data_IF_671150169230
#
_entry.id   IF_671150169230
#
_cell.length_a   1.000
_cell.length_b   1.000
_cell.length_c   1.000
_cell.angle_alpha   90.00
_cell.angle_beta   90.00
_cell.angle_gamma   90.00
#
_symmetry.space_group_name_H-M   'P 1'
#
loop_
_entity.id
_entity.type
_entity.pdbx_description
1 polymer ?
#
# COMPACT_ATOMS: atom_id res chain seq x y z
N UNK A 1 -62.86 40.87 -23.97
CA UNK A 1 -61.87 39.41 -24.47
C UNK A 1 -60.34 40.38 -23.89
N UNK A 2 -59.92 39.82 -22.86
CA UNK A 2 -58.27 40.13 -22.61
C UNK A 2 -57.89 39.15 -22.92
N UNK A 3 -56.31 39.29 -23.43
CA UNK A 3 -55.38 38.03 -23.51
C UNK A 3 -55.08 37.67 -21.94
N UNK A 4 -55.07 36.33 -21.96
CA UNK A 4 -54.58 35.20 -21.33
C UNK A 4 -53.40 34.34 -21.94
N UNK A 5 -52.27 34.68 -22.02
CA UNK A 5 -50.83 34.25 -22.49
C UNK A 5 -50.19 33.62 -21.27
N UNK A 6 -50.64 32.43 -20.63
CA UNK A 6 -49.86 31.50 -19.72
C UNK A 6 -48.56 30.65 -20.94
N UNK A 7 -47.69 31.73 -20.83
CA UNK A 7 -46.13 30.94 -21.11
C UNK A 7 -45.66 29.75 -19.48
N UNK A 8 -46.03 28.49 -20.01
CA UNK A 8 -46.08 28.04 -18.80
C UNK A 8 -44.36 27.19 -18.92
N UNK A 9 -43.57 28.11 -19.05
CA UNK A 9 -42.25 27.73 -18.59
C UNK A 9 -42.07 26.41 -17.14
N UNK A 10 -42.44 25.39 -17.64
CA UNK A 10 -42.24 24.18 -17.08
C UNK A 10 -40.51 25.06 -17.16
N UNK A 11 -40.00 24.97 -15.75
CA UNK A 11 -38.53 24.72 -15.45
C UNK A 11 -38.73 23.37 -15.16
N UNK A 12 -38.22 22.44 -16.46
CA UNK A 12 -37.37 21.05 -16.08
C UNK A 12 -36.29 21.53 -15.43
N UNK A 13 -36.29 21.30 -13.96
CA UNK A 13 -35.46 20.62 -13.14
C UNK A 13 -34.59 19.65 -13.66
N UNK A 14 -33.43 19.88 -14.14
CA UNK A 14 -32.86 18.75 -14.59
C UNK A 14 -31.99 17.56 -14.01
N UNK A 15 -33.20 16.51 -14.03
CA UNK A 15 -32.87 15.98 -13.01
C UNK A 15 -31.33 15.77 -12.46
N UNK A 16 -30.84 15.44 -11.66
CA UNK A 16 -29.20 15.20 -10.98
C UNK A 16 -29.29 14.26 -11.86
N UNK A 17 -27.68 14.70 -12.67
CA UNK A 17 -27.22 13.76 -13.74
C UNK A 17 -26.64 12.15 -12.46
N UNK A 18 -27.42 11.08 -12.80
CA UNK A 18 -27.51 9.70 -12.68
C UNK A 18 -25.48 9.66 -11.24
N UNK A 19 -25.64 9.76 -10.52
CA UNK A 19 -24.44 9.80 -9.18
C UNK A 19 -24.08 8.25 -9.27
N UNK A 20 -23.60 7.82 -9.72
CA UNK A 20 -23.24 6.17 -9.07
C UNK A 20 -23.14 5.99 -7.49
N UNK A 21 -24.23 5.63 -6.96
CA UNK A 21 -24.00 5.73 -5.16
C UNK A 21 -22.73 4.77 -5.01
N UNK A 22 -22.23 5.43 -3.72
CA UNK A 22 -21.42 4.90 -3.02
C UNK A 22 -21.99 3.70 -2.52
N UNK A 23 -20.52 2.76 -2.94
CA UNK A 23 -21.57 0.50 -2.28
C UNK A 23 -21.80 1.09 -0.96
N UNK A 24 -22.69 -0.26 -0.44
CA UNK A 24 -22.54 -0.26 0.87
C UNK A 24 -21.05 -0.44 1.93
N UNK A 25 -20.83 0.71 3.31
CA UNK A 25 -19.81 0.56 3.89
C UNK A 25 -19.63 -1.26 3.96
N UNK A 26 -20.42 -1.73 4.19
CA UNK A 26 -19.93 -3.47 5.10
C UNK A 26 -19.13 -3.97 3.35
N UNK A 27 -19.79 -3.68 2.48
CA UNK A 27 -18.85 -4.37 1.53
C UNK A 27 -17.11 -3.98 1.50
N UNK A 28 -16.86 -2.54 1.22
CA UNK A 28 -15.52 -1.95 1.82
C UNK A 28 -15.10 -2.63 3.00
N UNK A 29 -15.92 -2.71 4.20
CA UNK A 29 -15.44 -3.24 4.95
C UNK A 29 -14.55 -4.91 5.31
N UNK A 30 -15.47 -5.75 4.39
CA UNK A 30 -15.25 -6.96 4.02
C UNK A 30 -14.02 -6.80 3.29
N UNK A 31 -13.69 -6.09 1.74
CA UNK A 31 -12.39 -6.47 1.14
C UNK A 31 -11.42 -5.58 1.91
N UNK A 32 -11.94 -4.58 2.82
CA UNK A 32 -10.50 -3.83 3.71
C UNK A 32 -10.17 -4.69 4.53
N UNK A 33 -10.71 -6.63 5.00
CA UNK A 33 -9.80 -6.68 5.97
C UNK A 33 -9.48 -7.97 5.11
N UNK A 34 -9.68 -8.86 3.81
CA UNK A 34 -8.86 -8.69 2.98
C UNK A 34 -7.43 -8.47 2.33
N UNK A 35 -7.63 -7.24 2.29
CA UNK A 35 -6.19 -6.34 1.85
C UNK A 35 -5.52 -6.01 2.80
N UNK A 36 -6.18 -5.65 3.94
CA UNK A 36 -4.89 -5.63 5.74
C UNK A 36 -4.28 -7.15 5.79
N UNK A 37 -4.93 -8.16 5.87
CA UNK A 37 -4.02 -9.60 6.31
C UNK A 37 -3.41 -9.85 5.61
N UNK A 38 -3.94 -9.94 4.17
CA UNK A 38 -2.85 -10.18 3.10
C UNK A 38 -1.73 -9.42 2.81
N UNK A 39 -1.58 -8.32 2.58
CA UNK A 39 -0.56 -7.48 2.69
C UNK A 39 0.07 -7.07 3.89
N UNK A 40 -0.85 -6.93 5.07
CA UNK A 40 -0.01 -7.15 6.40
C UNK A 40 1.05 -8.39 6.91
N UNK A 41 0.79 -9.60 6.06
CA UNK A 41 1.39 -10.68 6.28
C UNK A 41 2.51 -10.51 5.53
N UNK A 42 2.62 -10.25 3.41
CA UNK A 42 3.78 -10.17 2.89
C UNK A 42 4.37 -8.93 3.57
N UNK A 43 3.98 -7.92 3.62
CA UNK A 43 4.67 -6.68 4.66
C UNK A 43 5.29 -7.03 5.58
N UNK A 44 4.92 -7.59 6.85
CA UNK A 44 5.72 -8.11 8.19
C UNK A 44 7.00 -8.94 7.56
N UNK A 45 6.85 -10.13 7.00
CA UNK A 45 7.49 -10.96 6.22
C UNK A 45 8.84 -10.49 5.56
N UNK A 46 8.27 -9.54 5.03
CA UNK A 46 8.98 -8.84 3.82
C UNK A 46 10.25 -7.83 5.06
N UNK A 47 9.37 -7.10 5.88
CA UNK A 47 10.27 -6.23 6.76
C UNK A 47 11.64 -7.40 7.13
N UNK A 48 10.97 -8.61 7.95
CA UNK A 48 11.55 -9.40 8.94
C UNK A 48 12.98 -10.21 7.84
N UNK A 49 12.81 -10.35 6.63
CA UNK A 49 13.66 -10.71 6.03
C UNK A 49 14.79 -10.16 5.18
N UNK A 50 14.63 -8.69 4.83
CA UNK A 50 15.11 -7.30 3.95
C UNK A 50 15.51 -6.34 5.51
N UNK A 51 14.83 -5.74 6.28
CA UNK A 51 15.53 -4.82 6.86
C UNK A 51 15.35 -5.59 8.37
N UNK A 52 14.84 -5.59 9.30
CA UNK A 52 14.63 -5.60 10.45
C UNK A 52 15.39 -7.17 11.21
N UNK A 53 15.37 -7.76 10.29
CA UNK A 53 16.62 -9.33 10.53
C UNK A 53 17.67 -9.35 10.20
N UNK A 54 18.10 -8.25 9.28
CA UNK A 54 19.45 -7.87 8.78
C UNK A 54 19.94 -6.85 10.24
N UNK A 55 19.30 -6.03 10.68
CA UNK A 55 19.65 -5.16 11.63
C UNK A 55 20.13 -5.89 12.97
N UNK A 56 18.76 -6.87 12.92
CA UNK A 56 18.94 -7.07 14.64
C UNK A 56 20.46 -8.33 14.21
N UNK A 57 20.48 -9.24 13.47
CA UNK A 57 21.50 -10.11 12.76
C UNK A 57 23.00 -9.20 13.24
N UNK A 58 23.05 -7.79 13.32
CA UNK A 58 24.33 -7.51 13.33
C UNK A 58 24.61 -7.06 14.70
N UNK A 59 23.72 -7.28 15.65
CA UNK A 59 23.48 -7.31 17.40
C UNK A 59 24.22 -8.41 18.11
N UNK A 60 23.02 -9.33 17.45
CA UNK A 60 23.23 -10.77 17.99
C UNK A 60 22.15 -11.66 17.56
N UNK A 61 22.16 -13.38 17.59
CA UNK A 61 21.78 -14.05 17.56
C UNK A 61 19.96 -13.97 18.25
N UNK A 62 20.51 -13.50 19.72
CA UNK A 62 18.92 -13.23 20.41
C UNK A 62 18.57 -12.19 20.04
N UNK A 63 19.00 -11.13 19.63
CA UNK A 63 18.46 -9.77 19.21
C UNK A 63 17.48 -10.32 17.96
N UNK A 64 18.07 -11.20 17.07
CA UNK A 64 17.40 -11.76 15.45
C UNK A 64 16.36 -12.33 15.85
N UNK A 65 16.63 -13.40 17.30
CA UNK A 65 15.35 -14.65 17.30
C UNK A 65 14.76 -12.99 18.01
N UNK A 66 14.75 -12.51 18.91
CA UNK A 66 13.12 -11.44 19.06
C UNK A 66 12.67 -11.28 18.34
N UNK A 67 13.21 -10.43 17.80
CA UNK A 67 13.11 -9.45 16.52
C UNK A 67 11.95 -10.52 15.31
N UNK A 68 12.72 -11.11 14.74
CA UNK A 68 11.96 -12.49 13.85
C UNK A 68 10.92 -12.77 14.54
N UNK A 69 10.95 -13.62 15.43
CA UNK A 69 9.89 -14.17 16.26
C UNK A 69 8.40 -13.25 16.22
N UNK A 70 9.12 -11.86 17.02
CA UNK A 70 7.77 -10.95 16.95
C UNK A 70 7.12 -10.45 16.00
N UNK A 71 7.55 -10.24 14.82
CA UNK A 71 6.78 -10.04 13.21
C UNK A 71 6.46 -11.68 12.89
N UNK A 72 6.96 -12.76 12.78
CA UNK A 72 6.21 -13.81 12.74
C UNK A 72 5.20 -13.86 13.54
N UNK A 73 4.90 -13.98 14.58
CA UNK A 73 3.59 -14.43 15.64
C UNK A 73 2.90 -13.15 14.81
N UNK A 74 2.59 -12.05 14.63
CA UNK A 74 2.08 -11.47 14.02
C UNK A 74 1.40 -11.22 12.50
N UNK A 75 2.28 -11.59 11.83
CA UNK A 75 2.22 -12.11 10.26
C UNK A 75 1.71 -13.37 10.37
N UNK A 76 2.04 -14.60 10.92
CA UNK A 76 0.89 -15.64 11.35
C UNK A 76 -0.40 -15.07 11.97
N UNK A 77 -0.70 -14.43 12.57
CA UNK A 77 -2.21 -14.69 12.83
C UNK A 77 -2.86 -13.42 11.58
N UNK A 78 -2.09 -12.56 11.13
CA UNK A 78 -2.58 -11.72 9.93
C UNK A 78 -2.84 -12.99 8.41
N UNK A 79 -1.90 -14.27 8.72
CA UNK A 79 -2.03 -14.89 7.41
C UNK A 79 -3.27 -16.33 7.60
N UNK A 80 -3.21 -16.33 8.94
CA UNK A 80 -4.69 -17.38 9.15
C UNK A 80 -5.81 -16.79 9.48
N UNK A 81 -5.82 -14.84 9.70
CA UNK A 81 -7.07 -14.03 9.59
C UNK A 81 -7.20 -13.73 8.00
N UNK A 82 -6.09 -13.99 7.03
CA UNK A 82 -6.60 -13.97 5.96
C UNK A 82 -7.43 -15.02 5.21
N UNK A 83 -7.81 -15.79 5.47
CA UNK A 83 -8.52 -17.23 5.33
C UNK A 83 -9.97 -16.98 5.10
N UNK A 84 -10.17 -16.60 6.80
CA UNK A 84 -12.11 -15.88 6.53
C UNK A 84 -12.19 -14.70 6.12
N UNK A 85 -11.46 -13.75 6.02
CA UNK A 85 -11.33 -12.55 5.27
C UNK A 85 -11.53 -13.22 3.68
N UNK A 86 -10.97 -13.31 2.81
CA UNK A 86 -10.63 -14.06 1.81
C UNK A 86 -12.30 -14.79 1.50
N UNK A 87 -12.80 -15.99 2.32
CA UNK A 87 -13.97 -16.30 2.55
C UNK A 87 -14.97 -15.86 2.61
N UNK A 88 -15.06 -14.32 3.49
CA UNK A 88 -16.28 -13.65 3.69
C UNK A 88 -16.18 -12.64 2.87
N UNK A 89 -15.42 -12.19 1.63
CA UNK A 89 -15.20 -11.71 0.40
C UNK A 89 -16.27 -12.11 -0.54
N UNK A 90 -15.71 -13.88 -0.96
CA UNK A 90 -16.20 -14.72 -1.49
C UNK A 90 -17.48 -14.93 -1.42
N UNK A 91 -18.09 -15.15 -0.05
CA UNK A 91 -19.08 -15.29 0.60
C UNK A 91 -20.72 -14.03 0.15
N UNK A 92 -19.73 -12.89 0.42
CA UNK A 92 -20.28 -12.26 -0.27
C UNK A 92 -20.62 -11.01 -1.73
N UNK A 93 -19.90 -12.26 -2.69
CA UNK A 93 -20.14 -12.14 -3.74
C UNK A 93 -21.11 -12.79 -4.76
N UNK A 94 -20.92 -13.96 -3.67
CA UNK A 94 -21.77 -15.25 -4.18
C UNK A 94 -23.82 -14.95 -3.63
N UNK A 95 -23.78 -14.05 -2.54
CA UNK A 95 -25.14 -13.55 -1.91
C UNK A 95 -25.72 -12.88 -3.19
N UNK A 96 -27.01 -13.91 -3.78
CA UNK A 96 -27.76 -13.49 -4.55
C UNK A 96 -29.13 -11.91 -3.68
N UNK A 97 -28.71 -12.17 -2.75
CA UNK A 97 -29.70 -11.47 -1.82
C UNK A 97 -29.59 -10.24 -0.45
N UNK A 98 -27.83 -10.18 -1.13
CA UNK A 98 -27.31 -8.91 -0.14
C UNK A 98 -27.54 -9.83 1.12
N UNK A 99 -26.13 -10.21 1.49
CA UNK A 99 -25.94 -10.93 2.64
C UNK A 99 -24.49 -11.85 2.47
N UNK A 100 -24.15 -12.93 2.88
CA UNK A 100 -23.22 -13.89 3.19
C UNK A 100 -23.21 -15.29 2.66
N UNK A 101 -23.28 -15.78 1.73
CA UNK A 101 -23.28 -17.19 1.21
C UNK A 101 -21.89 -18.18 1.77
N UNK A 102 -21.42 -18.47 2.57
CA UNK A 102 -20.29 -18.88 2.84
C UNK A 102 -20.37 -20.44 2.06
N UNK A 103 -21.73 -21.37 2.04
CA UNK A 103 -21.82 -22.44 1.35
C UNK A 103 -20.97 -22.45 -0.26
N UNK A 104 -21.37 -21.53 -0.59
CA UNK A 104 -21.32 -21.14 -1.91
C UNK A 104 -20.04 -21.08 -2.22
N UNK A 105 -19.31 -19.60 -1.05
CA UNK A 105 -18.10 -19.20 -1.26
C UNK A 105 -16.77 -20.78 -0.82
N UNK A 106 -17.36 -21.51 -0.08
CA UNK A 106 -16.25 -22.95 0.32
C UNK A 106 -16.38 -23.85 -1.32
N UNK A 107 -17.79 -23.42 -1.53
CA UNK A 107 -17.71 -24.55 -2.83
C UNK A 107 -17.11 -23.98 -4.32
N UNK A 108 -17.25 -22.52 -4.05
CA UNK A 108 -16.21 -22.18 -5.42
C UNK A 108 -14.84 -22.50 -5.70
N UNK A 109 -14.40 -22.24 -3.91
CA UNK A 109 -13.13 -22.88 -4.07
C UNK A 109 -12.45 -24.21 -5.13
N UNK A 110 -11.66 -24.17 -6.21
CA UNK A 110 -11.44 -25.09 -6.89
C UNK A 110 -12.41 -25.91 -7.46
N UNK A 111 -13.60 -25.33 -8.00
CA UNK A 111 -15.07 -25.75 -8.58
C UNK A 111 -14.09 -26.07 -9.73
N UNK A 112 -13.16 -26.38 -10.10
CA UNK A 112 -12.99 -26.40 -12.05
C UNK A 112 -12.76 -25.44 -12.89
N UNK A 113 -13.50 -24.47 -12.47
CA UNK A 113 -13.33 -23.19 -13.35
C UNK A 113 -11.74 -22.35 -12.53
N UNK A 114 -11.09 -21.50 -13.86
CA UNK A 114 -10.10 -20.94 -13.62
C UNK A 114 -10.31 -19.61 -12.55
N UNK A 115 -11.01 -19.07 -12.35
CA UNK A 115 -11.51 -17.90 -11.00
C UNK A 115 -11.56 -18.84 -9.64
N UNK A 116 -12.33 -20.11 -9.50
CA UNK A 116 -12.42 -21.06 -8.66
C UNK A 116 -10.84 -21.57 -8.22
N UNK A 117 -10.15 -21.70 -9.18
CA UNK A 117 -8.61 -21.85 -8.57
C UNK A 117 -7.98 -21.01 -8.49
N UNK A 118 -8.02 -19.69 -8.49
CA UNK A 118 -7.67 -18.54 -8.43
C UNK A 118 -7.35 -18.38 -6.72
N UNK A 119 -9.06 -18.56 -6.26
CA UNK A 119 -9.37 -17.96 -4.98
C UNK A 119 -9.04 -19.54 -4.20
N UNK A 120 -9.23 -20.31 -4.65
CA UNK A 120 -9.02 -21.54 -4.12
C UNK A 120 -6.87 -21.22 -3.43
N UNK A 121 -6.28 -21.05 -4.50
CA UNK A 121 -4.81 -20.76 -4.71
C UNK A 121 -4.29 -19.75 -3.50
N UNK A 122 -5.42 -18.55 -3.91
CA UNK A 122 -4.98 -17.83 -2.65
C UNK A 122 -5.43 -17.98 -1.06
N UNK A 123 -6.18 -18.49 -0.77
CA UNK A 123 -6.50 -19.28 0.39
C UNK A 123 -5.28 -20.72 1.04
N UNK A 124 -5.07 -21.22 0.08
CA UNK A 124 -4.36 -22.19 0.38
C UNK A 124 -2.83 -21.71 0.46
N UNK A 125 -1.96 -20.52 -0.37
CA UNK A 125 -1.48 -20.37 -0.65
C UNK A 125 -0.74 -19.00 0.83
N UNK A 126 -1.96 -18.30 1.30
CA UNK A 126 -1.57 -17.54 2.51
C UNK A 126 -1.56 -18.37 3.41
N UNK A 127 -2.32 -19.25 3.56
CA UNK A 127 -1.94 -20.29 4.84
C UNK A 127 -0.91 -21.23 5.02
N UNK A 128 -0.51 -21.64 3.85
CA UNK A 128 0.98 -22.51 3.40
C UNK A 128 2.16 -21.75 3.64
N UNK A 129 1.80 -20.37 3.32
CA UNK A 129 2.75 -19.49 3.67
C UNK A 129 2.70 -19.22 5.72
N UNK A 130 1.52 -18.90 6.07
CA UNK A 130 1.57 -18.98 7.59
C UNK A 130 2.07 -20.27 7.83
N UNK A 131 1.69 -21.10 7.54
CA UNK A 131 2.48 -22.37 7.96
C UNK A 131 3.93 -22.79 8.40
N UNK A 132 4.44 -22.35 6.69
CA UNK A 132 5.94 -22.13 6.86
C UNK A 132 6.87 -21.36 7.80
N UNK A 133 6.39 -20.33 8.34
CA UNK A 133 6.66 -19.63 9.00
C UNK A 133 6.40 -19.69 10.71
N UNK A 134 5.32 -20.55 11.23
CA UNK A 134 4.99 -20.76 12.41
C UNK A 134 6.43 -21.22 13.23
N UNK A 135 7.09 -22.05 12.58
CA UNK A 135 8.49 -22.55 13.43
C UNK A 135 8.49 -21.01 14.21
N UNK A 136 9.31 -20.00 13.12
CA UNK A 136 9.52 -19.01 13.53
C UNK A 136 9.16 -17.71 14.66
N UNK A 137 8.04 -18.52 15.25
CA UNK A 137 7.28 -17.96 16.24
C UNK A 137 8.25 -17.87 17.54
N UNK A 138 8.98 -19.53 17.43
CA UNK A 138 9.83 -19.80 18.77
C UNK A 138 10.90 -19.45 18.33
N UNK A 139 11.31 -18.39 19.26
CA UNK A 139 12.93 -17.97 19.16
C UNK A 139 13.93 -19.05 19.35
N UNK A 140 13.50 -19.87 19.70
CA UNK A 140 15.10 -21.07 19.37
C UNK A 140 15.20 -21.64 17.66
N UNK A 141 14.65 -21.40 17.32
CA UNK A 141 14.08 -21.78 15.72
C UNK A 141 14.57 -20.59 14.87
N UNK A 142 14.21 -19.20 15.51
CA UNK A 142 13.94 -18.19 14.47
C UNK A 142 15.73 -17.90 14.22
N UNK A 143 16.31 -18.27 15.33
CA UNK A 143 17.88 -18.05 15.27
C UNK A 143 19.02 -18.52 14.09
N UNK A 144 18.16 -19.93 13.79
CA UNK A 144 18.74 -21.11 13.26
C UNK A 144 18.79 -20.28 11.60
N UNK A 145 19.63 -21.54 10.36
CA UNK A 145 20.12 -21.40 9.68
C UNK A 145 18.80 -21.65 8.33
N UNK A 146 17.81 -22.30 8.93
CA UNK A 146 16.68 -22.45 8.15
C UNK A 146 15.75 -20.64 8.01
N UNK A 147 15.70 -20.17 9.20
CA UNK A 147 15.41 -18.78 8.85
C UNK A 147 15.04 -18.40 7.64
N UNK A 148 16.01 -17.66 6.74
CA UNK A 148 16.13 -16.90 5.40
C UNK A 148 15.49 -18.21 4.52
N UNK A 149 14.80 -18.94 4.50
CA UNK A 149 14.70 -20.01 4.24
C UNK A 149 12.88 -20.10 3.52
N UNK A 150 13.02 -20.39 5.36
CA UNK A 150 11.89 -20.13 5.48
C UNK A 150 10.80 -18.59 5.15
N UNK A 151 11.38 -17.58 5.69
CA UNK A 151 10.55 -16.65 5.41
C UNK A 151 10.33 -16.03 4.17
N UNK A 152 11.35 -16.59 2.83
CA UNK A 152 11.29 -16.63 1.65
C UNK A 152 10.69 -17.47 1.08
N UNK A 153 10.18 -18.47 1.69
CA UNK A 153 9.17 -19.35 0.89
C UNK A 153 7.66 -18.86 1.61
N UNK A 154 7.37 -18.45 2.77
CA UNK A 154 6.81 -17.79 3.04
C UNK A 154 5.97 -16.69 2.48
N UNK A 155 7.09 -15.47 2.39
CA UNK A 155 7.35 -14.71 1.61
C UNK A 155 7.08 -14.72 -0.22
N UNK A 156 7.45 -15.70 -0.70
CA UNK A 156 6.85 -16.36 -1.90
C UNK A 156 5.39 -16.88 -2.07
N UNK A 157 4.84 -17.45 -0.58
CA UNK A 157 3.24 -17.76 -0.97
C UNK A 157 2.62 -16.57 -0.46
N UNK A 158 2.82 -15.95 0.28
CA UNK A 158 1.59 -15.05 0.58
C UNK A 158 1.75 -13.92 -0.82
N UNK A 159 2.96 -13.72 -1.68
CA UNK A 159 3.02 -12.71 -2.68
C UNK A 159 2.14 -13.54 -3.85
N UNK A 160 2.51 -14.95 -3.55
CA UNK A 160 1.64 -15.32 -5.00
C UNK A 160 0.16 -15.42 -4.72
N UNK A 161 -0.03 -15.35 -3.73
CA UNK A 161 -1.58 -15.57 -3.13
C UNK A 161 -2.26 -14.12 -3.27
N UNK A 162 -1.36 -13.19 -2.55
CA UNK A 162 -1.89 -11.65 -3.07
C UNK A 162 -2.01 -11.57 -4.92
N UNK A 163 -0.99 -12.21 -5.60
CA UNK A 163 -1.00 -12.01 -6.69
C UNK A 163 -2.31 -12.80 -7.72
N UNK A 164 -3.22 -13.74 -7.29
CA UNK A 164 -4.23 -14.59 -7.50
C UNK A 164 -5.19 -13.40 -7.43
N UNK A 165 -5.19 -12.50 -6.66
CA UNK A 165 -6.68 -11.36 -6.67
C UNK A 165 -6.75 -10.44 -7.92
N UNK A 166 -5.43 -10.42 -9.09
CA UNK A 166 -5.24 -9.87 -10.21
C UNK A 166 -4.97 -10.79 -11.28
N UNK A 167 -4.74 -11.87 -11.17
CA UNK A 167 -4.08 -12.85 -11.92
C UNK A 167 -5.71 -13.12 -13.18
N UNK A 168 -5.59 -13.03 -14.32
CA UNK A 168 -6.52 -12.97 -14.97
C UNK A 168 -7.21 -14.73 -15.65
N UNK A 169 -8.40 -15.23 -15.44
CA UNK A 169 -9.06 -16.13 -15.19
C UNK A 169 -9.53 -16.69 -16.38
N UNK A 170 -9.40 -16.00 -17.67
CA UNK A 170 -9.94 -15.90 -18.64
C UNK A 170 -8.42 -16.39 -19.98
N UNK A 171 -8.56 -16.67 -21.03
CA UNK A 171 -7.53 -16.58 -22.20
C UNK A 171 -7.25 -15.14 -22.76
N UNK A 172 -6.80 -14.05 -22.16
CA UNK A 172 -6.78 -12.83 -22.66
C UNK A 172 -6.26 -13.35 -24.48
N UNK A 173 -7.60 -12.45 -25.08
CA UNK A 173 -7.19 -11.47 -26.63
C UNK A 173 -5.74 -11.03 -26.73
N UNK A 174 -5.61 -10.19 -25.92
CA UNK A 174 -4.52 -9.79 -26.28
C UNK A 174 -3.56 -10.23 -24.84
N UNK A 175 -2.28 -10.66 -24.91
CA UNK A 175 -1.85 -11.77 -24.16
C UNK A 175 -0.23 -9.79 -23.65
N UNK A 176 0.10 -9.51 -24.60
CA UNK A 176 0.90 -8.33 -23.42
C UNK A 176 0.23 -7.18 -23.05
N UNK A 177 -0.67 -6.70 -23.66
CA UNK A 177 -1.37 -5.67 -22.53
C UNK A 177 -1.83 -6.53 -21.08
N UNK A 178 -2.46 -7.36 -21.31
CA UNK A 178 -3.03 -7.99 -20.16
C UNK A 178 -1.98 -8.28 -18.58
N UNK A 179 -0.88 -9.03 -19.41
CA UNK A 179 0.56 -9.50 -19.06
C UNK A 179 1.37 -7.92 -18.27
N UNK A 180 1.22 -7.02 -18.99
CA UNK A 180 1.54 -5.71 -18.36
C UNK A 180 1.02 -5.22 -17.65
N UNK A 181 -0.39 -4.74 -17.80
CA UNK A 181 -1.48 -4.56 -16.78
C UNK A 181 -1.48 -5.28 -15.69
N UNK A 182 -0.93 -7.14 -15.64
CA UNK A 182 -1.22 -7.62 -14.42
C UNK A 182 0.15 -7.01 -13.65
N UNK A 183 1.15 -6.96 -14.52
CA UNK A 183 1.66 -7.18 -13.48
C UNK A 183 2.33 -5.06 -13.47
N UNK A 184 1.65 -4.19 -13.45
CA UNK A 184 1.72 -3.48 -12.84
C UNK A 184 0.49 -3.14 -11.47
N UNK A 185 -0.54 -4.07 -11.61
CA UNK A 185 -1.16 -4.55 -10.46
C UNK A 185 -0.29 -5.04 -9.07
N UNK A 186 0.45 -6.09 -9.65
CA UNK A 186 1.42 -6.88 -8.61
C UNK A 186 2.39 -5.76 -8.37
N UNK A 187 2.79 -5.09 -9.20
CA UNK A 187 3.82 -3.49 -8.57
C UNK A 187 3.48 -3.04 -7.72
N UNK A 188 2.09 -2.53 -7.90
CA UNK A 188 1.17 -1.06 -6.94
C UNK A 188 0.47 -2.24 -5.34
N UNK A 189 0.10 -3.71 -5.49
CA UNK A 189 -0.09 -3.86 -4.48
C UNK A 189 0.74 -4.92 -3.97
N UNK A 190 2.36 -5.31 -4.38
CA UNK A 190 3.54 -5.66 -3.05
C UNK A 190 4.01 -4.32 -2.77
N UNK A 191 4.32 -3.50 -3.33
CA UNK A 191 4.62 -2.06 -3.06
C UNK A 191 3.85 -1.45 -1.93
N UNK A 192 2.27 -1.69 -2.24
CA UNK A 192 1.67 -1.03 -0.89
C UNK A 192 2.02 -2.09 0.57
N UNK A 193 2.35 -3.08 0.24
CA UNK A 193 2.26 -4.16 0.79
C UNK A 193 3.63 -4.46 1.56
N UNK A 194 4.74 -3.85 1.04
CA UNK A 194 6.04 -4.01 1.85
C UNK A 194 6.41 -2.49 2.36
N UNK A 195 5.58 -1.37 2.15
CA UNK A 195 5.79 -0.05 2.49
C UNK A 195 4.94 0.50 3.55
N UNK A 196 3.41 -0.48 3.47
CA UNK A 196 2.26 -0.06 5.08
C UNK A 196 2.66 -1.36 5.53
N UNK A 197 2.87 -2.70 5.34
CA UNK A 197 3.26 -3.71 5.99
C UNK A 197 4.58 -3.82 6.58
N UNK A 198 5.00 -3.16 6.08
CA UNK A 198 6.98 -2.55 6.97
C UNK A 198 6.96 -1.61 8.03
N UNK A 199 6.03 -0.59 7.62
CA UNK A 199 5.73 0.69 9.07
C UNK A 199 4.81 0.03 9.83
N UNK A 200 4.02 -0.72 9.39
CA UNK A 200 3.72 -1.61 11.04
C UNK A 200 4.43 -2.32 11.52
N UNK A 201 5.10 -3.34 10.94
CA UNK A 201 5.82 -3.94 11.40
C UNK A 201 6.75 -3.39 12.56
N UNK A 202 7.75 -1.91 11.68
CA UNK A 202 8.37 -1.08 12.88
C UNK A 202 7.29 -0.54 13.75
N UNK A 203 6.32 -0.08 13.53
CA UNK A 203 5.40 0.16 14.82
C UNK A 203 5.48 -0.91 16.35
N UNK A 204 5.10 -2.10 15.54
CA UNK A 204 5.44 -3.19 16.19
C UNK A 204 6.68 -3.49 17.41
N UNK A 205 7.82 -2.86 16.26
CA UNK A 205 8.98 -3.19 17.12
C UNK A 205 9.46 -1.84 17.91
N UNK A 206 8.96 -0.80 17.91
CA UNK A 206 9.03 0.20 19.34
C UNK A 206 8.02 -0.63 20.40
N UNK A 207 7.68 -1.18 20.38
CA UNK A 207 6.69 -1.44 21.38
C UNK A 207 7.81 -2.51 22.31
N UNK A 208 7.44 -2.26 23.93
CA UNK A 208 8.36 -3.24 24.34
C UNK A 208 8.68 -4.54 24.52
N UNK A 209 9.96 -5.02 24.90
CA UNK A 209 10.01 -6.34 24.45
C UNK A 209 10.11 -6.82 23.22
N UNK A 210 10.71 -6.33 22.30
CA UNK A 210 11.25 -6.42 20.76
C UNK A 210 12.30 -6.36 20.89
N UNK A 211 13.25 -5.09 21.12
CA UNK A 211 14.69 -5.19 20.92
C UNK A 211 15.09 -4.31 22.41
N UNK A 212 16.24 -4.92 23.21
CA UNK A 212 16.92 -5.01 24.46
C UNK A 212 16.85 -3.76 24.51
N UNK A 213 17.15 -2.83 25.71
CA UNK A 213 16.79 -1.11 25.97
C UNK A 213 18.63 -0.46 25.39
N UNK A 214 19.54 -1.45 25.58
CA UNK A 214 20.83 -1.33 25.70
C UNK A 214 21.19 -1.64 24.11
N UNK A 215 20.02 -2.17 23.38
CA UNK A 215 20.72 -2.38 21.92
C UNK A 215 19.94 -1.66 20.80
N UNK A 216 19.18 -1.01 21.48
CA UNK A 216 17.93 0.00 20.57
C UNK A 216 18.86 0.89 19.42
N UNK A 217 19.84 1.71 20.40
CA UNK A 217 20.38 2.21 19.26
C UNK A 217 21.04 2.10 18.10
N UNK A 218 21.67 0.89 18.43
CA UNK A 218 22.34 -0.44 17.58
C UNK A 218 21.69 -0.40 16.45
N UNK A 219 20.18 -0.71 17.26
CA UNK A 219 19.38 -1.70 15.79
C UNK A 219 18.43 -0.56 14.98
N UNK A 220 18.08 0.41 15.54
CA UNK A 220 17.19 1.12 14.93
C UNK A 220 18.19 2.11 13.52
N UNK A 221 18.98 2.64 13.81
CA UNK A 221 19.78 3.36 12.66
C UNK A 221 19.95 1.82 11.35
N UNK A 222 20.15 1.19 11.43
CA UNK A 222 19.94 0.24 10.31
C UNK A 222 19.23 -0.56 9.69
N UNK A 223 18.36 -0.56 10.83
CA UNK A 223 16.98 -1.04 10.33
C UNK A 223 16.35 0.42 9.68
N UNK A 224 16.11 1.32 10.31
CA UNK A 224 15.16 2.53 9.37
C UNK A 224 16.21 2.51 8.49
N UNK A 225 17.46 2.54 8.17
CA UNK A 225 17.63 2.92 6.74
C UNK A 225 18.00 1.97 5.58
N UNK A 226 17.93 0.77 6.55
CA UNK A 226 17.49 -0.40 4.91
C UNK A 226 15.44 -0.18 4.87
N UNK A 227 15.21 0.00 5.74
CA UNK A 227 13.70 -0.02 5.60
C UNK A 227 13.01 1.28 4.51
N UNK A 228 14.10 2.80 4.58
CA UNK A 228 13.58 3.75 4.04
C UNK A 228 14.56 3.91 2.45
N UNK A 229 15.20 2.57 2.28
CA UNK A 229 15.74 2.39 0.68
C UNK A 229 14.31 1.89 0.43
N UNK A 230 13.98 0.41 0.96
CA UNK A 230 13.12 -0.14 0.29
C UNK A 230 11.98 0.69 0.57
N UNK A 231 11.20 1.51 1.22
CA UNK A 231 10.15 2.42 1.03
C UNK A 231 10.00 3.20 -0.21
N UNK A 232 11.06 3.93 -0.69
CA UNK A 232 11.59 4.77 -1.99
C UNK A 232 11.58 3.96 -3.12
N UNK A 233 11.77 2.57 -3.17
CA UNK A 233 11.33 1.66 -3.86
C UNK A 233 10.08 1.73 -4.03
N UNK A 234 9.22 1.17 -3.12
CA UNK A 234 7.92 1.19 -3.01
C UNK A 234 7.26 2.05 -3.38
N UNK A 235 7.53 3.11 -3.07
CA UNK A 235 6.97 4.66 -3.33
C UNK A 235 7.24 4.33 -4.40
N UNK A 236 8.07 4.54 -5.35
CA UNK A 236 8.65 4.78 -7.06
C UNK A 236 7.63 3.49 -7.80
N UNK A 237 7.19 2.48 -7.33
CA UNK A 237 6.65 1.20 -7.71
C UNK A 237 5.07 1.81 -7.52
N UNK A 238 4.35 2.42 -6.63
CA UNK A 238 3.37 2.75 -6.29
C UNK A 238 2.95 3.82 -7.25
N UNK A 239 3.63 4.90 -7.58
CA UNK A 239 3.62 5.82 -8.09
C UNK A 239 3.31 5.97 -9.92
N UNK A 240 4.35 4.86 -10.16
CA UNK A 240 4.35 4.90 -11.80
C UNK A 240 3.42 3.17 -11.76
N UNK A 241 2.99 2.73 -11.50
CA UNK A 241 1.64 1.86 -11.15
C UNK A 241 0.54 2.19 -11.33
N UNK A 242 0.30 3.13 -10.01
CA UNK A 242 -0.66 4.09 -10.15
C UNK A 242 -1.09 4.77 -10.95
N UNK A 243 -0.39 5.36 -11.75
CA UNK A 243 -0.28 6.52 -12.63
C UNK A 243 -0.98 6.05 -13.84
N UNK A 244 0.00 4.92 -14.71
CA UNK A 244 -0.82 3.66 -15.59
C UNK A 244 -2.21 3.09 -15.28
N UNK A 245 -2.41 2.61 -13.95
CA UNK A 245 -4.04 2.51 -13.75
C UNK A 245 -4.60 3.65 -13.58
N UNK A 246 -4.42 4.80 -13.16
CA UNK A 246 -5.54 5.80 -13.59
C UNK A 246 -5.58 6.31 -15.05
N UNK A 247 -4.50 6.29 -15.94
CA UNK A 247 -5.05 6.31 -17.53
C UNK A 247 -6.10 4.77 -17.96
N UNK A 248 -6.19 3.90 -17.30
CA UNK A 248 -6.60 2.89 -17.54
C UNK A 248 -8.30 3.66 -17.14
N UNK A 249 -8.38 4.09 -16.14
CA UNK A 249 -9.43 4.10 -15.39
C UNK A 249 -10.16 5.10 -15.82
N UNK A 250 -9.22 6.21 -16.39
CA UNK A 250 -10.12 7.71 -16.26
C UNK A 250 -9.79 8.37 -17.86
N UNK A 251 -10.30 9.32 -18.40
CA UNK A 251 -9.55 9.60 -19.75
C UNK A 251 -10.02 11.24 -19.63
N UNK A 252 -9.89 12.09 -18.72
CA UNK A 252 -9.91 13.58 -18.50
C UNK A 252 -10.43 13.81 -17.37
N UNK A 253 -9.61 14.75 -16.62
CA UNK A 253 -9.43 15.55 -15.57
C UNK A 253 -10.68 16.15 -15.22
N UNK A 254 -12.15 15.90 -15.88
CA UNK A 254 -13.31 16.47 -15.96
C UNK A 254 -13.82 15.29 -14.88
N UNK A 255 -13.55 14.17 -15.21
CA UNK A 255 -13.86 12.88 -14.82
C UNK A 255 -13.50 12.42 -13.48
N UNK A 256 -12.31 13.79 -13.21
CA UNK A 256 -12.28 12.98 -11.56
C UNK A 256 -12.91 14.09 -10.27
N UNK A 257 -14.10 14.96 -10.95
CA UNK A 257 -14.72 15.63 -10.05
C UNK A 257 -15.91 15.00 -10.79
N UNK A 258 -16.74 14.82 -11.40
CA UNK A 258 -18.19 14.69 -12.32
C UNK A 258 -18.68 12.85 -12.15
N UNK A 259 -17.36 12.35 -11.81
CA UNK A 259 -17.59 11.00 -11.66
C UNK A 259 -16.95 10.05 -10.33
N UNK A 260 -18.05 9.55 -9.61
CA UNK A 260 -17.43 8.87 -8.35
C UNK A 260 -16.64 8.22 -7.85
N UNK A 261 -16.06 7.14 -9.05
CA UNK A 261 -14.78 7.55 -9.03
C UNK A 261 -13.45 7.92 -9.35
N UNK A 262 -13.96 8.95 -9.70
CA UNK A 262 -12.94 9.61 -10.01
C UNK A 262 -12.88 10.71 -8.56
N UNK A 263 -14.27 11.02 -7.90
CA UNK A 263 -13.77 11.76 -6.29
C UNK A 263 -13.33 10.80 -5.60
N UNK A 264 -13.60 9.41 -5.38
CA UNK A 264 -12.93 8.49 -4.49
C UNK A 264 -11.48 7.88 -5.02
N UNK A 265 -10.72 8.28 -5.95
CA UNK A 265 -9.51 8.22 -6.74
C UNK A 265 -9.09 9.54 -6.15
N UNK A 266 -9.54 10.99 -6.22
CA UNK A 266 -9.25 12.40 -5.50
C UNK A 266 -8.57 11.97 -4.23
N UNK A 267 -9.65 11.35 -3.27
CA UNK A 267 -9.26 11.12 -1.79
C UNK A 267 -8.16 10.55 -1.88
N UNK A 268 -8.02 9.41 -2.47
CA UNK A 268 -7.09 8.07 -2.45
C UNK A 268 -5.72 8.95 -2.65
N UNK A 269 -5.36 9.49 -3.73
CA UNK A 269 -4.32 10.37 -4.30
C UNK A 269 -4.18 12.08 -3.29
N UNK A 270 -4.94 12.18 -2.23
CA UNK A 270 -4.58 13.52 -1.45
C UNK A 270 -4.29 12.80 -0.05
N UNK A 271 -4.69 11.73 0.18
CA UNK A 271 -4.06 10.59 1.55
C UNK A 271 -2.58 10.36 0.85
N UNK A 272 -2.70 9.81 -0.06
CA UNK A 272 -1.29 9.34 -0.49
C UNK A 272 -0.26 10.84 -0.64
N UNK A 273 -0.56 11.90 -1.53
CA UNK A 273 -0.14 12.80 -1.58
C UNK A 273 0.52 13.50 0.42
N UNK A 274 -0.34 13.06 0.97
CA UNK A 274 0.34 13.63 2.42
C UNK A 274 0.70 12.53 2.95
N UNK A 275 0.56 11.19 2.82
CA UNK A 275 2.02 10.44 3.31
C UNK A 275 3.23 10.54 2.61
N UNK A 276 3.11 10.85 1.24
CA UNK A 276 4.66 11.31 0.58
C UNK A 276 5.22 12.61 0.99
N UNK A 277 4.13 13.77 1.24
CA UNK A 277 5.07 14.60 2.33
C UNK A 277 5.00 14.57 3.85
N UNK A 278 4.61 13.38 4.13
CA UNK A 278 5.30 13.51 5.67
C UNK A 278 6.49 12.12 5.72
N UNK A 279 6.57 11.23 4.34
CA UNK A 279 7.73 10.77 3.85
C UNK A 279 8.88 11.42 3.87
N UNK A 280 8.88 12.42 3.45
CA UNK A 280 9.75 14.00 2.81
C UNK A 280 10.23 14.60 3.99
N UNK A 281 9.12 15.20 4.77
CA UNK A 281 9.60 15.55 5.81
C UNK A 281 9.95 14.51 6.69
N UNK A 282 10.11 13.16 6.87
CA UNK A 282 11.31 12.51 7.90
C UNK A 282 11.97 12.07 7.09
N UNK A 283 12.32 11.96 5.91
CA UNK A 283 13.55 12.10 5.37
C UNK A 283 14.68 12.85 5.37
N UNK A 284 13.96 14.14 5.21
CA UNK A 284 15.09 15.44 4.93
C UNK A 284 15.37 16.44 6.01
N UNK A 285 14.04 16.18 7.28
CA UNK A 285 14.30 17.14 8.55
C UNK A 285 14.41 16.21 9.33
N UNK A 286 13.40 15.19 9.68
CA UNK A 286 14.02 14.17 10.89
C UNK A 286 14.62 13.44 11.33
N UNK A 287 15.54 12.69 10.25
CA UNK A 287 16.38 11.70 10.26
C UNK A 287 18.09 12.90 10.25
N UNK A 288 17.73 13.66 9.66
CA UNK A 288 18.80 14.28 9.77
C UNK A 288 19.45 15.57 11.05
N UNK A 289 18.17 15.42 11.59
CA UNK A 289 17.71 16.19 13.27
C UNK A 289 18.46 15.25 14.04
N UNK A 290 18.04 14.28 14.02
CA UNK A 290 18.13 12.99 14.81
C UNK A 290 20.13 12.70 14.45
N UNK A 291 20.45 12.52 13.63
CA UNK A 291 21.41 12.13 13.06
C UNK A 291 22.76 13.44 13.54
N UNK A 292 22.23 14.51 13.34
CA UNK A 292 23.05 15.87 14.05
C UNK A 292 23.01 16.02 15.67
N UNK A 293 22.29 15.53 16.21
CA UNK A 293 22.61 15.47 17.59
C UNK A 293 22.63 14.34 17.97
N UNK A 294 23.24 13.18 17.36
CA UNK A 294 24.04 12.19 18.20
C UNK A 294 25.48 12.14 17.39
N UNK A 295 25.63 12.72 16.18
CA UNK A 295 27.09 13.91 15.86
C UNK A 295 27.74 14.62 17.00
N UNK A 296 26.66 15.84 17.68
CA UNK A 296 26.89 16.55 18.60
C UNK A 296 27.13 16.10 20.17
N UNK A 297 27.11 14.13 19.96
CA UNK A 297 27.81 13.85 21.53
C UNK A 297 26.32 13.59 22.33
N UNK A 298 25.37 14.26 21.46
CA UNK A 298 24.00 13.72 22.36
C UNK A 298 23.60 12.17 23.04
N UNK A 299 24.03 12.07 24.42
CA UNK A 299 23.54 10.54 25.01
C UNK A 299 22.19 9.85 25.30
N UNK A 300 21.53 11.35 25.25
CA UNK A 300 19.71 10.53 25.57
C UNK A 300 19.47 9.49 24.49
N UNK A 301 18.97 8.60 25.46
CA UNK A 301 18.90 7.37 24.65
C UNK A 301 18.04 7.03 23.78
N UNK A 302 18.67 6.87 22.09
CA UNK A 302 17.81 6.98 21.12
C UNK A 302 15.81 7.13 21.15
N UNK A 303 15.81 6.30 22.07
CA UNK A 303 14.17 6.16 22.34
C UNK A 303 13.12 7.41 23.08
N UNK A 304 14.12 8.59 23.76
CA UNK A 304 13.54 9.59 24.20
C UNK A 304 13.40 10.69 22.87
N UNK A 305 13.76 10.79 21.78
CA UNK A 305 14.01 11.66 21.22
C UNK A 305 13.30 11.07 19.39
N UNK A 306 13.45 9.22 19.62
CA UNK A 306 12.44 8.84 18.45
C UNK A 306 10.89 8.58 19.52
N UNK A 307 10.74 8.12 20.78
CA UNK A 307 9.99 7.46 21.02
C UNK A 307 8.66 8.18 21.16
N UNK A 308 8.77 9.89 21.75
CA UNK A 308 7.48 10.91 21.50
C UNK A 308 7.06 11.05 20.14
N UNK A 309 8.56 11.20 19.14
CA UNK A 309 8.07 12.17 17.51
C UNK A 309 7.90 11.24 16.22
N UNK A 310 8.54 9.83 16.79
CA UNK A 310 8.82 9.12 15.55
C UNK A 310 7.75 7.74 15.46
N UNK A 311 7.57 7.10 16.62
CA UNK A 311 6.06 6.03 16.70
C UNK A 311 4.76 6.97 16.22
N UNK A 312 4.61 8.43 17.14
CA UNK A 312 3.71 8.93 16.67
C UNK A 312 3.25 9.16 15.09
N UNK A 313 4.68 10.29 14.17
CA UNK A 313 4.53 9.84 13.28
C UNK A 313 4.30 8.55 12.57
N UNK A 314 5.13 7.23 12.47
CA UNK A 314 4.95 6.25 11.90
C UNK A 314 3.16 5.71 12.62
N UNK A 315 2.87 6.06 13.11
CA UNK A 315 1.15 5.56 13.48
C UNK A 315 0.38 6.12 12.50
N UNK A 316 1.01 7.61 12.47
CA UNK A 316 0.07 8.56 11.76
C UNK A 316 0.31 7.86 10.07
N UNK A 317 1.33 7.67 9.73
CA UNK A 317 1.83 7.28 8.53
C UNK A 317 0.73 5.51 8.16
N UNK A 318 0.88 4.81 9.30
CA UNK A 318 0.14 3.79 9.17
C UNK A 318 -1.37 3.75 9.08
N UNK A 319 -1.73 4.90 9.99
CA UNK A 319 -3.31 5.11 9.82
C UNK A 319 -3.72 5.50 8.55
N UNK A 320 -3.22 6.46 7.68
CA UNK A 320 -3.23 7.39 6.41
C UNK A 320 -3.13 5.92 5.79
N UNK A 321 -2.18 5.03 5.56
CA UNK A 321 -2.25 3.94 4.45
C UNK A 321 -3.10 3.17 4.62
N UNK A 322 -3.28 2.85 6.20
CA UNK A 322 -4.91 1.88 6.31
C UNK A 322 -5.98 2.32 6.04
N UNK A 323 -5.96 4.00 5.83
CA UNK A 323 -7.21 4.39 5.42
C UNK A 323 -7.16 4.29 3.79
N UNK A 324 -6.10 4.32 3.16
CA UNK A 324 -6.07 4.15 1.89
C UNK A 324 -6.15 2.79 1.46
N UNK A 325 -6.02 2.20 1.82
CA UNK A 325 -6.40 0.74 1.64
C UNK A 325 -8.54 0.93 2.07
N UNK A 326 -8.56 1.38 2.43
CA UNK A 326 -9.73 0.90 2.89
C UNK A 326 -10.86 1.83 2.35
N UNK A 327 -10.12 3.13 1.84
CA UNK A 327 -10.52 3.85 0.52
C UNK A 327 -11.00 3.39 -0.77
N UNK A 328 -9.64 1.91 -1.27
CA UNK A 328 -9.65 1.52 -2.46
C UNK A 328 -10.42 0.69 -2.73
N UNK A 329 -11.25 0.07 -1.95
CA UNK A 329 -12.44 -0.84 -2.54
C UNK A 329 -13.93 -0.01 -3.11
N UNK A 330 -13.78 1.19 -2.75
CA UNK A 330 -14.68 1.62 -3.63
C UNK A 330 -14.36 2.53 -4.84
N UNK A 331 -13.41 2.28 -5.34
CA UNK A 331 -12.82 2.49 -6.70
C UNK A 331 -13.75 1.17 -7.68
N UNK A 332 -14.96 0.99 -7.46
CA UNK A 332 -15.52 -0.05 -8.55
C UNK A 332 -15.52 0.43 -10.07
N UNK A 333 -15.12 -0.36 -10.93
CA UNK A 333 -15.21 0.39 -12.45
C UNK A 333 -14.24 0.93 -12.91
N UNK A 334 -15.02 1.87 -13.55
CA UNK A 334 -13.60 3.24 -14.06
C UNK A 334 -14.65 4.12 -14.07
N UNK A 335 -14.07 5.37 -13.87
CA UNK A 335 -14.53 6.59 -14.20
C UNK A 335 -15.21 7.07 -15.61
N UNK A 336 -14.31 6.25 -16.81
CA UNK A 336 -14.70 6.52 -18.13
C UNK A 336 -16.25 5.73 -18.50
N UNK A 337 -16.37 4.65 -17.63
CA UNK A 337 -17.61 3.63 -17.88
C UNK A 337 -18.59 4.55 -16.97
N UNK A 338 -18.26 5.23 -15.87
CA UNK A 338 -19.49 5.98 -14.93
C UNK A 338 -20.04 7.25 -15.68
N UNK A 339 -18.71 7.80 -16.62
CA UNK A 339 -19.41 9.40 -17.22
C UNK A 339 -19.79 8.41 -18.33
N UNK A 340 -19.67 7.69 -19.06
CA UNK A 340 -20.49 6.66 -20.17
C UNK A 340 -22.00 6.69 -20.04
N UNK A 341 -22.09 6.01 -18.84
CA UNK A 341 -23.42 5.39 -18.16
C UNK A 341 -24.36 6.53 -17.98
N UNK A 342 -23.60 7.77 -17.16
CA UNK A 342 -24.28 9.11 -16.84
C UNK A 342 -24.99 9.68 -18.11
N UNK A 343 -24.52 9.51 -19.46
CA UNK A 343 -24.81 10.37 -20.55
C UNK A 343 -25.79 9.73 -20.66
N UNK A 344 -26.03 7.90 -21.08
CA UNK A 344 -26.50 7.45 -21.56
C UNK A 344 -27.77 7.42 -21.01
N UNK A 345 -27.76 7.07 -19.24
CA UNK A 345 -28.81 7.72 -18.88
C UNK A 345 -29.96 8.74 -18.89
N UNK A 346 -29.26 9.83 -18.87
CA UNK A 346 -29.93 11.20 -20.34
C UNK A 346 -31.23 10.62 -21.09
N UNK A 347 -30.73 9.94 -22.00
CA UNK A 347 -31.53 9.60 -22.81
C UNK A 347 -32.03 7.96 -22.68
N UNK A 348 -32.39 7.49 -21.84
CA UNK A 348 -32.42 6.05 -21.37
C UNK A 348 -33.78 6.32 -20.45
N UNK A 349 -34.95 5.47 -20.24
CA UNK A 349 -35.17 5.09 -19.16
C UNK A 349 -34.81 3.75 -18.71
N UNK A 350 -33.73 3.33 -19.19
CA UNK A 350 -33.42 1.98 -18.32
C UNK A 350 -32.68 2.23 -16.41
N UNK A 351 -32.49 1.44 -16.01
CA UNK A 351 -31.67 1.42 -14.82
C UNK A 351 -30.40 1.71 -14.96
N UNK A 352 -29.38 2.50 -14.54
CA UNK A 352 -27.89 2.63 -14.66
C UNK A 352 -26.93 1.21 -14.67
N UNK A 353 -27.33 0.46 -14.10
CA UNK A 353 -26.96 -0.86 -13.72
C UNK A 353 -26.92 -1.98 -15.07
N UNK A 354 -28.32 -1.80 -16.11
CA UNK A 354 -28.04 -2.35 -16.83
C UNK A 354 -28.10 -1.99 -18.27
N UNK A 355 -27.58 -0.30 -17.92
CA UNK A 355 -26.99 0.29 -19.14
C UNK A 355 -25.51 -0.58 -19.85
N UNK A 356 -25.14 -0.48 -20.94
CA UNK A 356 -23.96 -1.35 -21.78
C UNK A 356 -22.81 -0.16 -20.85
N UNK A 357 -22.06 -0.82 -21.00
CA UNK A 357 -20.18 -0.22 -20.39
C UNK A 357 -19.47 -0.52 -21.51
N UNK A 358 -18.65 0.38 -21.52
CA UNK A 358 -17.83 0.58 -22.73
C UNK A 358 -16.42 -0.02 -23.24
N UNK A 359 -16.10 -0.79 -24.05
CA UNK A 359 -14.75 -1.91 -23.95
C UNK A 359 -13.88 -1.24 -23.19
N UNK A 360 -12.63 -1.74 -22.59
CA UNK A 360 -11.50 -1.47 -22.70
C UNK A 360 -10.88 -0.38 -23.46
N UNK A 361 -9.66 0.47 -22.94
CA UNK A 361 -9.20 1.80 -23.15
C UNK A 361 -8.30 0.91 -24.62
N UNK A 362 -8.74 1.92 -26.27
CA UNK A 362 -7.86 1.51 -26.75
C UNK A 362 -6.98 2.88 -26.53
N UNK A 363 -5.94 2.23 -27.27
CA UNK A 363 -4.36 3.19 -26.77
C UNK A 363 -4.35 4.22 -28.10
N UNK A 364 -4.63 5.29 -27.45
CA UNK A 364 -4.47 6.77 -28.94
C UNK A 364 -3.01 6.97 -28.86
N UNK A 365 -2.32 7.82 -29.79
CA UNK A 365 -1.22 8.40 -30.14
C UNK A 365 -1.22 9.54 -29.41
N UNK A 366 -2.60 10.85 -28.80
CA UNK A 366 -2.51 11.23 -28.00
C UNK A 366 -2.27 10.64 -25.82
N UNK A 367 -2.71 9.43 -26.02
CA UNK A 367 -2.69 8.63 -25.17
C UNK A 367 -0.66 8.05 -24.82
N UNK A 368 -0.34 8.04 -25.66
CA UNK A 368 1.23 7.50 -25.79
C UNK A 368 1.64 9.07 -25.30
N UNK A 369 1.16 10.13 -25.91
CA UNK A 369 1.78 11.36 -25.83
C UNK A 369 1.96 11.30 -24.30
N UNK A 370 0.65 11.92 -23.69
CA UNK A 370 0.72 12.49 -22.51
C UNK A 370 0.88 11.49 -21.43
N UNK A 371 0.65 10.17 -21.65
CA UNK A 371 0.93 9.29 -20.57
C UNK A 371 2.64 9.08 -20.67
N UNK A 372 3.25 9.01 -21.65
CA UNK A 372 4.64 9.67 -21.55
C UNK A 372 5.43 10.90 -21.37
N UNK A 373 4.57 11.65 -21.24
CA UNK A 373 5.30 12.73 -20.55
C UNK A 373 5.15 12.79 -19.20
N UNK A 374 3.83 12.74 -18.79
CA UNK A 374 3.48 12.68 -16.98
C UNK A 374 4.37 11.32 -16.48
N UNK A 375 4.90 10.52 -17.28
CA UNK A 375 5.84 9.27 -16.48
C UNK A 375 6.94 9.93 -16.56
N UNK A 376 7.78 10.71 -17.32
CA UNK A 376 8.77 11.19 -17.36
C UNK A 376 9.04 12.31 -16.15
N UNK A 377 7.97 13.49 -16.65
CA UNK A 377 7.74 14.21 -15.32
C UNK A 377 8.40 13.42 -13.87
N UNK A 378 6.99 12.61 -13.39
CA UNK A 378 7.25 11.84 -12.10
C UNK A 378 8.14 11.35 -11.63
N UNK A 379 9.21 10.27 -12.98
CA UNK A 379 10.57 9.70 -13.09
C UNK A 379 11.91 10.64 -12.80
N UNK A 380 11.66 12.26 -13.22
CA UNK A 380 11.95 13.49 -13.26
C UNK A 380 11.99 13.73 -12.12
N UNK A 381 10.96 14.22 -11.26
CA UNK A 381 10.69 14.76 -10.21
C UNK A 381 11.41 13.50 -8.76
N UNK A 382 11.24 12.43 -9.19
CA UNK A 382 11.78 11.38 -8.19
C UNK A 382 13.07 11.56 -8.47
N UNK A 383 14.05 11.36 -9.53
CA UNK A 383 14.83 11.39 -9.23
C UNK A 383 15.54 12.65 -8.88
N UNK A 384 15.07 13.64 -9.42
CA UNK A 384 15.35 15.11 -8.56
C UNK A 384 15.34 14.80 -6.74
N UNK A 385 14.49 14.70 -6.32
CA UNK A 385 14.49 14.85 -5.44
C UNK A 385 15.30 13.21 -4.24
N UNK A 386 16.05 12.45 -5.34
CA UNK A 386 17.11 11.49 -4.98
C UNK A 386 18.02 11.91 -4.69
N UNK A 387 18.32 12.85 -5.86
CA UNK A 387 19.49 13.56 -5.83
C UNK A 387 19.69 14.54 -4.86
N UNK A 388 18.87 15.33 -4.76
CA UNK A 388 18.70 16.41 -3.63
C UNK A 388 19.26 15.67 -2.12
N UNK A 389 18.34 14.95 -2.07
CA UNK A 389 18.29 13.83 -0.83
C UNK A 389 20.22 13.55 -0.59
N UNK A 390 20.13 12.87 -1.59
CA UNK A 390 21.81 12.42 -1.79
C UNK A 390 23.32 13.72 -1.63
N UNK A 391 22.98 14.94 -2.05
CA UNK A 391 23.26 16.03 -2.08
C UNK A 391 23.57 16.61 -0.82
N UNK A 392 22.10 16.59 0.02
CA UNK A 392 22.04 17.40 0.87
C UNK A 392 22.80 16.01 2.11
N UNK A 393 22.64 15.14 2.22
CA UNK A 393 23.41 13.35 2.81
C UNK A 393 25.07 14.20 2.87
N UNK A 394 25.59 14.37 1.70
CA UNK A 394 27.00 14.13 1.57
C UNK A 394 27.23 15.74 1.83
N UNK A 395 26.65 16.61 1.64
CA UNK A 395 26.85 18.08 2.29
C UNK A 395 27.26 17.47 3.87
N UNK A 396 26.27 17.10 4.56
CA UNK A 396 26.78 16.86 5.89
C UNK A 396 27.72 16.27 6.24
N UNK A 397 28.25 15.31 6.01
CA UNK A 397 28.54 14.25 6.15
C UNK A 397 30.25 14.71 5.61
N UNK A 398 30.52 15.87 5.23
CA UNK A 398 31.62 16.57 4.94
C UNK A 398 31.51 18.02 6.11
N UNK A 399 30.71 18.60 6.42
CA UNK A 399 30.39 19.65 7.86
C UNK A 399 30.61 18.21 8.65
N UNK A 400 30.92 17.37 9.20
CA UNK A 400 30.69 16.46 10.21
C UNK A 400 32.09 16.22 10.86
N UNK A 401 32.75 16.07 9.37
CA UNK A 401 34.06 15.60 8.66
C UNK A 401 35.19 16.84 9.24
N UNK A 402 34.44 18.09 9.27
CA UNK A 402 35.53 19.19 9.39
C UNK A 402 35.74 19.51 10.75
N UNK A 403 37.60 19.24 10.87
CA UNK A 403 38.24 19.39 12.02
C UNK A 403 38.04 20.37 13.39
N UNK A 404 37.55 21.65 12.53
CA UNK A 404 37.34 22.76 13.19
C UNK A 404 36.20 23.21 13.88
N UNK A 405 35.25 22.48 13.56
CA UNK A 405 33.73 21.93 14.23
C UNK A 405 34.30 20.71 15.39
N UNK A 406 35.30 19.99 15.29
CA UNK A 406 35.39 19.46 16.52
C UNK A 406 36.08 19.76 17.16
N UNK A 407 37.26 20.69 17.44
CA UNK A 407 37.69 21.25 18.49
C UNK A 407 36.78 22.19 19.01
N UNK A 408 36.10 22.55 18.13
CA UNK A 408 35.14 23.83 19.10
C UNK A 408 33.91 23.38 20.42
N UNK A 409 33.77 22.12 20.23
CA UNK A 409 32.75 21.28 20.97
C UNK A 409 33.22 20.49 22.02
N UNK A 410 35.06 20.65 21.51
CA UNK A 410 36.03 19.94 23.05
C UNK A 410 36.03 20.71 23.91
N UNK A 411 36.46 22.21 23.54
CA UNK A 411 36.96 23.39 24.18
C UNK A 411 35.37 23.66 25.07
N UNK A 412 34.38 23.29 24.75
CA UNK A 412 33.35 24.17 25.69
C UNK A 412 32.92 22.40 26.93
N UNK A 413 33.93 21.39 27.13
CA UNK A 413 32.85 20.50 27.87
C UNK A 413 34.77 20.84 28.99
N UNK A 414 35.36 21.63 28.83
CA UNK A 414 36.91 21.56 29.69
C UNK A 414 36.56 22.91 30.61
N UNK A 415 35.59 23.61 30.79
CA UNK A 415 35.24 24.85 31.82
C UNK A 415 34.41 25.01 32.58
#
# INVERSE_FOLDING_TARGET
>A
MPLSDQSSHVMTLAAAAPSTPLGPFEDSAVAWTTWVTLMGFVGLVALALTAAGPAARAIGSDALAAVTARLTRVAVVLGVLAVPAVLTDLAHDASESGGYDYGAAWNSLYDGSNAGRLSGLEVTLVLVGALLIVPLTVRTVASGAARRWLLAAGLAAGAVALGTTKFPDAVPDDWGRIVFETAMWMLHLLGGSVWIGGLAGLLLLVLPGAVDPADRGAFWSPAIRRFSAAAMSCVAAIALSGLFLYWEHVDGLSQLTSTMYGRVLGVKILIFGALLLLGVFNQFWLHPRVDALRAAGDRRPLHTLLVREFPATVAVEVLLGTTVLFVAPFLHGSARNQAFQAAAAEHSAVSPDDLPKIPVKEVSASTWLWGSTETVLIIALMIAGYVLSGRLARRRGAAAADPVVATAAGDLVQR
#
